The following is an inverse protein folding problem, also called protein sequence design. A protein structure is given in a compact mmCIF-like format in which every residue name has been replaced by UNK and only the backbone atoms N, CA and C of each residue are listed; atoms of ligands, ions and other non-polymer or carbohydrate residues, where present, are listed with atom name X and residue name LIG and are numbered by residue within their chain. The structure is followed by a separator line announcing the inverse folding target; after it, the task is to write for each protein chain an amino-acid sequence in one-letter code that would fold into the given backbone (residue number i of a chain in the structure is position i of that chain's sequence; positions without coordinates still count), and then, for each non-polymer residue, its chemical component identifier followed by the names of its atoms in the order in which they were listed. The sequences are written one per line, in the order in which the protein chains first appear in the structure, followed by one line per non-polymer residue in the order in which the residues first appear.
data_IF_519332845597
#
_entry.id   IF_519332845597
#
_cell.length_a   1.000
_cell.length_b   1.000
_cell.length_c   1.000
_cell.angle_alpha   90.00
_cell.angle_beta   90.00
_cell.angle_gamma   90.00
#
_symmetry.space_group_name_H-M   'P 1'
#
loop_
_entity.id
_entity.type
_entity.pdbx_description
1 polymer ?
#
# COMPACT_ATOMS: atom_id res chain seq x y z
N UNK A 1 -1.55 -33.17 10.12
CA UNK A 1 -2.36 -32.04 10.69
C UNK A 1 -2.14 -30.86 10.14
N UNK A 2 -2.98 -30.00 9.08
CA UNK A 2 -2.69 -28.62 8.22
C UNK A 2 -2.66 -27.54 9.60
N UNK A 3 -1.35 -26.74 9.52
CA UNK A 3 -1.26 -25.79 10.80
C UNK A 3 -2.49 -25.35 11.04
N UNK A 4 -3.23 -24.41 10.20
CA UNK A 4 -4.68 -23.81 10.69
C UNK A 4 -5.66 -25.11 11.24
N UNK A 5 -5.58 -26.06 11.73
CA UNK A 5 -6.35 -27.09 12.03
C UNK A 5 -6.49 -26.82 13.96
N UNK A 6 -5.06 -26.53 13.77
CA UNK A 6 -4.83 -26.29 15.47
C UNK A 6 -5.74 -24.90 15.84
N UNK A 7 -6.58 -24.31 15.13
CA UNK A 7 -6.88 -23.21 15.82
C UNK A 7 -8.68 -23.66 16.03
N UNK A 8 -8.85 -23.37 17.33
CA UNK A 8 -10.69 -23.71 17.22
C UNK A 8 -10.88 -21.83 16.57
N UNK A 9 -12.26 -22.22 16.16
CA UNK A 9 -13.14 -21.12 15.35
C UNK A 9 -13.33 -20.00 16.73
N UNK A 10 -13.11 -18.45 16.77
CA UNK A 10 -13.45 -18.10 17.45
C UNK A 10 -15.02 -17.32 17.05
N UNK A 11 -15.46 -17.06 18.27
CA UNK A 11 -16.74 -16.56 17.78
C UNK A 11 -16.62 -14.77 18.42
N UNK A 12 -16.66 -13.53 17.47
CA UNK A 12 -16.87 -12.49 17.23
C UNK A 12 -17.69 -11.73 16.32
N UNK A 13 -19.11 -11.27 16.51
CA UNK A 13 -19.70 -10.79 16.07
C UNK A 13 -19.41 -9.36 16.16
N UNK A 14 -19.27 -8.75 14.91
CA UNK A 14 -18.75 -7.01 15.19
C UNK A 14 -20.24 -6.55 15.64
N UNK A 15 -19.86 -5.24 16.38
CA UNK A 15 -21.21 -4.79 16.71
C UNK A 15 -21.91 -3.63 15.20
N UNK A 16 -22.90 -3.94 14.56
CA UNK A 16 -23.67 -3.87 13.64
C UNK A 16 -23.14 -4.29 12.32
N UNK A 17 -23.05 -6.10 13.16
CA UNK A 17 -22.90 -6.94 11.48
C UNK A 17 -23.94 -6.38 11.20
N UNK A 18 -24.85 -6.79 10.99
CA UNK A 18 -26.64 -6.86 10.33
C UNK A 18 -26.74 -5.77 9.39
N UNK A 19 -25.76 -4.67 9.91
CA UNK A 19 -26.36 -3.32 9.42
C UNK A 19 -25.84 -2.59 8.25
N UNK A 20 -24.59 -3.31 7.77
CA UNK A 20 -23.95 -2.34 6.94
C UNK A 20 -23.36 -3.75 5.56
N UNK A 21 -23.15 -4.66 6.12
CA UNK A 21 -22.30 -5.47 4.82
C UNK A 21 -22.73 -7.13 4.90
N UNK A 22 -23.48 -7.96 3.77
CA UNK A 22 -23.25 -9.52 4.49
C UNK A 22 -22.03 -10.29 4.80
N UNK A 23 -20.98 -9.87 4.37
CA UNK A 23 -19.72 -10.52 4.72
C UNK A 23 -19.26 -10.35 6.69
N UNK A 24 -19.74 -9.06 7.15
CA UNK A 24 -19.71 -8.94 8.73
C UNK A 24 -20.41 -10.09 9.26
N UNK A 25 -21.67 -10.68 8.98
CA UNK A 25 -22.40 -12.00 9.37
C UNK A 25 -21.74 -12.93 9.58
N UNK A 26 -20.45 -12.96 8.69
CA UNK A 26 -19.62 -14.30 8.87
C UNK A 26 -19.15 -14.36 10.11
N UNK A 27 -18.87 -15.50 11.24
CA UNK A 27 -18.58 -15.90 12.00
C UNK A 27 -16.84 -16.25 11.86
N UNK A 28 -16.34 -16.52 10.39
CA UNK A 28 -15.16 -16.94 9.89
C UNK A 28 -15.13 -16.68 8.79
N UNK A 29 -13.81 -16.96 8.24
CA UNK A 29 -13.50 -16.40 6.92
C UNK A 29 -13.28 -18.25 6.54
N UNK A 30 -14.14 -18.31 5.16
CA UNK A 30 -14.26 -19.33 4.48
C UNK A 30 -13.00 -19.82 3.53
N UNK A 31 -12.86 -18.23 2.65
CA UNK A 31 -11.96 -18.61 1.39
C UNK A 31 -10.42 -18.33 2.16
N UNK A 32 -9.02 -18.36 2.21
CA UNK A 32 -8.41 -17.50 1.86
C UNK A 32 -7.89 -16.48 1.74
N UNK A 33 -7.88 -15.18 1.78
CA UNK A 33 -7.17 -14.10 0.92
C UNK A 33 -6.20 -14.10 0.29
N UNK A 34 -6.23 -13.39 -1.13
CA UNK A 34 -4.70 -13.82 -1.83
C UNK A 34 -3.58 -12.59 -1.13
N UNK A 35 -2.44 -12.86 -1.12
CA UNK A 35 -1.92 -12.61 -0.02
C UNK A 35 -0.76 -12.30 -1.22
N UNK A 36 -0.27 -10.44 -0.72
CA UNK A 36 0.65 -9.78 -1.59
C UNK A 36 2.00 -9.16 -0.06
N UNK A 37 2.65 -10.04 -1.06
CA UNK A 37 4.44 -9.37 -0.18
C UNK A 37 4.36 -8.39 -0.54
N UNK A 38 4.76 -7.42 0.21
CA UNK A 38 5.74 -6.10 0.19
C UNK A 38 7.14 -5.76 0.52
N UNK A 39 7.45 -6.55 0.93
CA UNK A 39 8.91 -7.04 1.61
C UNK A 39 10.28 -6.71 0.67
N UNK A 40 9.61 -6.79 -0.74
CA UNK A 40 10.58 -5.87 -1.70
C UNK A 40 10.63 -4.27 -2.09
N UNK A 41 9.38 -3.56 -1.66
CA UNK A 41 9.04 -2.45 -1.64
C UNK A 41 8.91 -1.76 -0.33
N UNK A 42 7.95 -1.64 0.65
CA UNK A 42 7.83 -1.12 1.74
C UNK A 42 8.68 -1.68 2.84
N UNK A 43 8.99 -2.97 2.87
CA UNK A 43 10.10 -3.54 3.81
C UNK A 43 11.60 -2.99 3.78
N UNK A 44 12.01 -2.94 2.32
CA UNK A 44 12.96 -2.41 2.01
C UNK A 44 13.10 -0.88 1.79
N UNK A 45 12.21 -0.21 2.16
CA UNK A 45 12.51 0.99 2.15
C UNK A 45 12.70 0.98 3.43
N UNK A 46 12.42 0.24 4.79
CA UNK A 46 13.04 0.35 6.10
C UNK A 46 13.91 0.03 6.37
N UNK A 47 14.59 -0.28 5.39
CA UNK A 47 16.33 -0.96 5.98
C UNK A 47 17.04 0.51 6.09
N UNK A 48 18.00 0.45 7.00
CA UNK A 48 18.87 1.37 6.76
C UNK A 48 20.02 1.40 5.66
N UNK A 49 20.19 0.61 5.19
CA UNK A 49 20.79 -0.02 3.82
C UNK A 49 19.99 -0.48 3.20
N UNK A 50 19.53 0.18 1.84
CA UNK A 50 18.93 -0.88 1.17
C UNK A 50 19.19 -2.00 0.31
N UNK A 51 18.70 -2.83 -0.12
CA UNK A 51 19.00 -4.24 -0.94
C UNK A 51 19.46 -3.60 -2.25
N UNK A 52 20.64 -4.16 -2.61
CA UNK A 52 21.32 -4.25 -3.97
C UNK A 52 20.21 -5.19 -4.64
N UNK A 53 20.76 -5.13 -5.99
CA UNK A 53 19.93 -5.50 -7.15
C UNK A 53 19.79 -6.95 -7.37
N UNK A 54 21.19 -7.83 -6.55
CA UNK A 54 21.14 -8.78 -6.66
C UNK A 54 20.58 -9.42 -5.48
N UNK A 55 20.53 -8.71 -4.64
CA UNK A 55 19.99 -9.69 -3.07
C UNK A 55 18.25 -9.78 -3.53
N UNK A 56 17.94 -8.22 -4.24
CA UNK A 56 16.55 -7.93 -4.64
C UNK A 56 16.12 -9.27 -5.55
N UNK A 57 16.79 -9.76 -6.66
CA UNK A 57 16.75 -10.83 -7.37
C UNK A 57 17.09 -12.05 -6.49
N UNK A 58 17.77 -11.98 -5.82
CA UNK A 58 17.52 -13.57 -4.78
C UNK A 58 16.06 -13.17 -4.08
N UNK A 59 16.14 -12.46 -3.23
CA UNK A 59 14.93 -12.43 -2.66
C UNK A 59 13.45 -12.52 -3.15
N UNK A 60 13.29 -12.12 -4.46
CA UNK A 60 12.13 -12.39 -5.70
C UNK A 60 11.73 -13.73 -5.43
N UNK A 61 12.89 -14.74 -5.72
CA UNK A 61 13.03 -16.16 -6.22
C UNK A 61 12.80 -16.74 -4.43
N UNK A 62 12.65 -16.09 -3.35
CA UNK A 62 12.24 -16.94 -2.24
C UNK A 62 11.01 -16.68 -1.97
N UNK A 63 10.07 -15.40 -2.17
CA UNK A 63 9.11 -15.24 -2.30
C UNK A 63 7.93 -16.05 -3.05
N UNK A 64 8.48 -16.21 -4.65
CA UNK A 64 7.60 -16.83 -5.55
C UNK A 64 7.89 -18.64 -4.50
N UNK A 65 9.11 -19.08 -4.28
CA UNK A 65 9.24 -20.55 -4.06
C UNK A 65 8.38 -20.83 -2.43
N UNK A 66 8.06 -19.51 -1.80
CA UNK A 66 7.27 -19.58 -0.59
C UNK A 66 5.82 -19.59 -0.98
N UNK A 67 5.18 -19.55 -2.85
CA UNK A 67 4.06 -19.46 -2.97
C UNK A 67 3.49 -18.04 -3.44
N UNK A 68 3.68 -16.72 -3.06
CA UNK A 68 3.06 -15.60 -3.26
C UNK A 68 2.81 -15.66 -5.04
N UNK A 69 1.42 -15.36 -4.98
CA UNK A 69 1.10 -15.10 -6.34
C UNK A 69 0.98 -13.61 -6.80
N UNK A 70 1.19 -12.81 -5.44
CA UNK A 70 0.85 -11.00 -5.82
C UNK A 70 2.14 -10.59 -5.24
N UNK A 71 3.20 -9.81 -5.85
CA UNK A 71 4.87 -8.90 -4.79
C UNK A 71 4.96 -7.78 -5.46
N UNK A 72 4.88 -6.55 -4.23
CA UNK A 72 5.07 -5.84 -4.74
C UNK A 72 7.11 -5.34 -4.82
N UNK A 73 7.24 -5.22 -5.88
CA UNK A 73 8.69 -5.37 -5.78
C UNK A 73 9.62 -4.50 -6.14
N UNK A 74 8.66 -2.88 -6.01
CA UNK A 74 9.40 -1.32 -5.79
C UNK A 74 8.39 -0.50 -6.86
N UNK A 75 9.24 0.64 -6.32
CA UNK A 75 8.68 1.97 -7.04
C UNK A 75 9.68 2.21 -8.19
N UNK A 76 9.71 1.52 -9.66
CA UNK A 76 10.54 1.78 -10.68
C UNK A 76 10.91 3.60 -10.99
N UNK A 77 10.19 4.12 -10.70
CA UNK A 77 10.45 5.47 -11.22
C UNK A 77 11.42 5.79 -10.00
N UNK A 78 11.38 5.61 -8.46
CA UNK A 78 11.93 6.32 -7.50
C UNK A 78 13.48 6.19 -7.94
N UNK A 79 14.43 5.37 -8.55
CA UNK A 79 15.84 5.23 -8.63
C UNK A 79 16.09 4.04 -9.84
N UNK A 80 17.58 4.26 -10.02
CA UNK A 80 17.88 3.16 -11.05
C UNK A 80 17.79 1.88 -10.60
N UNK A 81 18.18 1.69 -10.16
CA UNK A 81 18.17 0.51 -8.83
C UNK A 81 17.28 -0.18 -8.80
N UNK A 82 15.57 0.75 -8.86
CA UNK A 82 14.32 0.13 -8.85
C UNK A 82 13.86 -0.29 -10.27
N UNK A 83 14.46 0.54 -11.29
CA UNK A 83 14.19 0.25 -12.46
C UNK A 83 14.57 -0.66 -13.08
N UNK A 84 15.96 -0.88 -13.00
CA UNK A 84 17.15 -2.11 -13.37
C UNK A 84 16.57 -3.33 -12.73
N UNK A 85 16.14 -3.38 -11.60
CA UNK A 85 15.86 -4.49 -10.76
C UNK A 85 13.97 -5.15 -11.75
N UNK A 86 13.13 -4.17 -11.75
CA UNK A 86 11.84 -4.34 -12.76
C UNK A 86 11.97 -5.09 -14.01
N UNK A 87 13.25 -4.39 -14.85
CA UNK A 87 13.87 -5.04 -16.19
C UNK A 87 14.04 -5.80 -15.78
N UNK A 88 15.51 -6.30 -15.13
CA UNK A 88 15.91 -7.53 -15.06
C UNK A 88 14.69 -9.07 -14.44
N UNK A 89 14.06 -8.76 -14.08
CA UNK A 89 12.47 -9.52 -13.44
C UNK A 89 11.93 -10.16 -14.77
N UNK A 90 11.94 -9.09 -15.91
CA UNK A 90 11.25 -8.70 -16.89
C UNK A 90 11.88 -9.99 -17.99
N UNK A 91 12.91 -8.95 -18.55
CA UNK A 91 13.71 -9.40 -19.48
C UNK A 91 14.35 -10.84 -19.26
N UNK A 92 15.09 -11.11 -18.12
CA UNK A 92 15.48 -12.48 -17.78
C UNK A 92 14.53 -13.56 -17.79
N UNK A 93 13.03 -13.65 -17.92
CA UNK A 93 12.06 -13.84 -17.94
C UNK A 93 12.10 -14.98 -16.21
N UNK A 94 12.51 -14.27 -15.12
CA UNK A 94 12.10 -14.80 -13.91
C UNK A 94 11.00 -14.75 -13.05
N UNK A 95 9.93 -13.98 -13.79
CA UNK A 95 8.05 -14.21 -12.95
C UNK A 95 7.54 -15.27 -13.88
N UNK A 96 7.22 -15.68 -12.77
CA UNK A 96 6.56 -17.37 -13.03
C UNK A 96 5.00 -16.67 -13.86
N UNK A 97 4.28 -17.60 -14.88
CA UNK A 97 2.68 -16.77 -15.34
C UNK A 97 2.11 -16.65 -14.37
N UNK A 98 1.78 -17.23 -13.38
CA UNK A 98 0.80 -17.32 -12.08
C UNK A 98 1.35 -16.11 -11.09
N UNK A 99 2.14 -15.69 -11.26
CA UNK A 99 2.62 -14.49 -10.72
C UNK A 99 2.04 -13.01 -11.45
N UNK A 100 1.80 -11.75 -10.54
CA UNK A 100 1.55 -10.26 -10.58
C UNK A 100 2.74 -9.99 -9.64
N UNK A 101 3.77 -9.28 -11.16
CA UNK A 101 4.74 -8.24 -10.17
C UNK A 101 3.54 -6.63 -9.61
N UNK A 102 3.43 -6.37 -8.97
CA UNK A 102 2.90 -5.08 -8.17
C UNK A 102 3.80 -3.59 -7.96
N UNK A 103 3.84 -2.89 -8.69
CA UNK A 103 4.62 -1.37 -8.62
C UNK A 103 3.77 -0.58 -8.28
N UNK A 104 4.55 0.35 -7.45
CA UNK A 104 4.51 1.85 -6.88
C UNK A 104 4.24 3.01 -8.04
N UNK A 105 3.43 3.78 -7.87
CA UNK A 105 3.49 4.60 -8.82
C UNK A 105 2.62 6.16 -8.13
N UNK A 106 3.78 6.81 -8.13
CA UNK A 106 2.42 8.23 -7.70
C UNK A 106 2.37 8.68 -9.14
N UNK A 107 0.61 9.46 -8.17
CA UNK A 107 -0.24 10.15 -9.72
C UNK A 107 0.53 11.65 -9.88
N UNK A 108 1.81 11.37 -10.55
CA UNK A 108 1.99 12.25 -11.79
C UNK A 108 2.54 11.87 -13.21
N UNK A 109 2.15 12.57 -13.94
CA UNK A 109 2.15 11.66 -15.49
C UNK A 109 3.59 11.39 -15.99
N UNK A 110 4.80 12.40 -15.08
CA UNK A 110 6.46 11.60 -15.64
C UNK A 110 6.58 10.56 -15.07
N UNK A 111 5.98 10.45 -13.93
CA UNK A 111 6.45 9.11 -12.77
C UNK A 111 5.21 7.70 -13.46
N UNK A 112 4.57 7.99 -13.75
CA UNK A 112 3.43 6.99 -14.28
C UNK A 112 4.10 6.64 -15.75
N UNK A 113 4.43 7.14 -16.81
CA UNK A 113 4.89 6.99 -17.94
C UNK A 113 6.16 6.16 -17.50
N UNK A 114 7.59 6.73 -16.58
CA UNK A 114 8.45 5.94 -16.46
C UNK A 114 7.84 4.33 -15.78
N UNK A 115 7.00 4.53 -14.97
CA UNK A 115 6.42 2.88 -14.55
C UNK A 115 6.08 2.13 -15.71
N UNK A 116 5.08 2.63 -16.37
CA UNK A 116 4.88 1.93 -17.82
C UNK A 116 6.09 1.77 -18.59
N UNK A 117 7.35 2.09 -18.69
CA UNK A 117 8.09 1.98 -19.54
C UNK A 117 8.59 0.90 -18.80
N UNK A 118 9.50 0.71 -17.51
CA UNK A 118 9.88 -0.13 -16.78
C UNK A 118 8.97 -1.69 -16.33
N UNK A 119 7.79 -1.72 -16.96
CA UNK A 119 6.66 -2.71 -16.96
C UNK A 119 6.39 -3.21 -17.71
N UNK A 120 6.81 -2.54 -19.38
CA UNK A 120 6.78 -2.99 -20.68
C UNK A 120 7.21 -4.42 -20.70
N UNK A 121 6.68 -5.26 -21.53
CA UNK A 121 6.85 -6.78 -21.65
C UNK A 121 6.33 -7.46 -20.33
N UNK A 122 5.93 -7.00 -19.11
CA UNK A 122 5.03 -7.98 -18.40
C UNK A 122 4.37 -8.48 -18.57
N UNK A 123 4.44 -9.85 -18.30
CA UNK A 123 2.48 -10.38 -19.02
C UNK A 123 1.63 -9.98 -17.76
N UNK A 124 1.81 -10.22 -16.27
CA UNK A 124 0.60 -9.70 -15.39
C UNK A 124 1.41 -9.04 -14.27
N UNK A 125 0.59 -7.27 -14.73
CA UNK A 125 1.67 -6.35 -13.99
C UNK A 125 0.06 -5.74 -12.85
N UNK A 126 0.29 -5.44 -11.78
CA UNK A 126 -0.51 -4.49 -10.99
C UNK A 126 0.00 -3.42 -11.17
N UNK A 127 -0.20 -2.02 -11.11
CA UNK A 127 0.18 -0.77 -11.54
C UNK A 127 -0.44 -0.19 -9.70
N UNK A 128 0.59 0.09 -9.04
CA UNK A 128 -0.38 1.13 -7.55
C UNK A 128 -0.10 2.12 -7.52
N UNK A 129 -1.62 3.33 -8.00
CA UNK A 129 -1.73 4.49 -7.79
C UNK A 129 -1.69 5.03 -6.58
N UNK A 130 -1.00 5.93 -5.67
CA UNK A 130 -1.23 6.58 -4.58
C UNK A 130 -0.96 8.49 -5.10
N UNK A 131 -1.82 8.82 -3.96
CA UNK A 131 -1.69 10.14 -3.96
C UNK A 131 -1.92 10.29 -2.57
N UNK A 132 -1.56 11.65 -1.61
CA UNK A 132 -1.69 11.61 -0.33
C UNK A 132 -3.04 12.50 -0.43
N UNK A 133 -3.66 12.09 0.82
CA UNK A 133 -5.26 12.26 1.40
C UNK A 133 -5.65 13.29 2.38
N UNK A 134 -4.53 13.43 3.51
CA UNK A 134 -4.86 13.61 4.60
C UNK A 134 -4.84 14.85 4.41
N UNK A 135 -5.47 15.86 5.54
CA UNK A 135 -5.81 16.86 5.70
C UNK A 135 -4.54 17.39 6.08
N UNK A 136 -3.24 17.08 6.75
CA UNK A 136 -1.72 18.13 6.89
C UNK A 136 -1.41 18.49 5.40
N UNK A 137 -1.18 17.62 4.69
CA UNK A 137 -0.74 16.97 3.21
C UNK A 137 -1.37 17.97 2.40
N UNK A 138 -3.02 18.04 2.61
CA UNK A 138 -3.42 18.78 1.95
C UNK A 138 -3.13 20.36 1.98
N UNK A 139 -2.97 20.64 3.31
CA UNK A 139 -3.53 22.15 3.66
C UNK A 139 -1.59 22.58 3.71
N UNK A 140 -0.86 21.74 3.93
CA UNK A 140 0.60 22.58 4.45
C UNK A 140 1.50 22.29 3.07
N UNK A 141 1.26 21.05 2.41
CA UNK A 141 2.24 20.47 1.75
C UNK A 141 1.40 20.98 0.09
N UNK A 142 0.41 20.57 -0.29
CA UNK A 142 -0.27 21.02 -1.58
C UNK A 142 -1.11 22.18 -1.56
N UNK A 143 -1.39 23.17 -0.34
CA UNK A 143 -2.10 24.03 -0.42
C UNK A 143 -3.18 23.98 -1.52
N UNK A 144 -4.15 22.67 -1.00
CA UNK A 144 -4.96 22.18 -2.07
C UNK A 144 -6.28 21.89 -1.30
N UNK A 145 -7.74 22.11 -2.14
CA UNK A 145 -8.87 21.56 -1.47
C UNK A 145 -9.07 20.25 -1.82
N UNK A 146 -10.24 19.52 -1.18
CA UNK A 146 -10.59 18.07 -1.81
C UNK A 146 -10.36 18.10 -3.13
N UNK A 147 -11.46 18.50 -3.98
CA UNK A 147 -11.96 18.79 -5.48
C UNK A 147 -10.42 18.32 -6.43
N UNK A 148 -9.53 19.44 -5.97
CA UNK A 148 -8.19 19.38 -6.35
C UNK A 148 -7.35 18.15 -6.35
N UNK A 149 -7.49 17.51 -5.03
CA UNK A 149 -6.95 16.22 -4.69
C UNK A 149 -7.59 15.04 -5.30
N UNK A 150 -9.01 15.08 -5.79
CA UNK A 150 -9.41 14.05 -6.04
C UNK A 150 -9.06 14.07 -7.65
N UNK A 151 -8.86 15.94 -8.03
CA UNK A 151 -8.62 15.67 -9.54
C UNK A 151 -6.82 15.26 -9.74
N UNK A 152 -6.12 15.32 -8.58
CA UNK A 152 -5.16 14.84 -8.91
C UNK A 152 -4.75 13.12 -9.03
N UNK A 153 -6.19 12.65 -8.27
CA UNK A 153 -6.38 10.97 -8.68
C UNK A 153 -6.73 10.56 -9.66
N UNK A 154 -7.93 11.44 -10.41
CA UNK A 154 -8.44 11.27 -11.43
C UNK A 154 -7.42 11.33 -12.92
N UNK A 155 -6.86 12.20 -13.11
CA UNK A 155 -6.10 12.12 -13.53
C UNK A 155 -5.02 11.66 -13.94
N UNK A 156 -4.28 10.71 -12.50
CA UNK A 156 -3.50 9.69 -12.60
C UNK A 156 -4.39 8.24 -12.99
N UNK A 157 -5.50 8.36 -12.40
CA UNK A 157 -6.25 7.02 -13.25
C UNK A 157 -6.74 7.18 -14.14
N UNK A 158 -6.92 7.94 -15.16
CA UNK A 158 -7.31 8.24 -16.39
C UNK A 158 -6.19 7.98 -17.47
N UNK A 159 -4.53 8.43 -17.01
CA UNK A 159 -3.78 8.05 -17.68
C UNK A 159 -3.02 6.85 -17.46
N UNK A 160 -3.05 5.79 -16.18
CA UNK A 160 -2.95 4.43 -16.10
C UNK A 160 -4.00 3.66 -16.96
N UNK A 161 -5.03 3.96 -17.19
CA UNK A 161 -6.15 2.99 -18.15
C UNK A 161 -5.45 3.39 -19.60
N UNK A 162 -5.31 4.64 -19.95
CA UNK A 162 -4.90 4.46 -21.55
C UNK A 162 -3.48 4.16 -21.47
N UNK A 163 -2.66 4.35 -20.82
CA UNK A 163 -0.95 3.41 -20.99
C UNK A 163 -1.86 2.20 -21.27
N UNK A 164 -2.40 1.66 -19.82
CA UNK A 164 -2.36 -0.16 -19.90
C UNK A 164 -3.30 -0.87 -21.44
N UNK A 165 -4.10 0.08 -21.66
CA UNK A 165 -5.02 0.02 -23.61
C UNK A 165 -3.44 -0.41 -24.33
N UNK A 166 -3.11 0.72 -23.98
CA UNK A 166 -1.50 0.93 -25.40
C UNK A 166 -0.44 -0.42 -24.96
N UNK A 167 -0.16 -0.75 -23.88
CA UNK A 167 0.63 -1.95 -23.82
C UNK A 167 0.16 -3.45 -23.38
N UNK A 168 0.71 -3.79 -24.64
CA UNK A 168 0.33 -5.34 -23.84
C UNK A 168 0.91 -5.93 -23.07
N UNK A 169 -0.05 -6.97 -22.24
CA UNK A 169 0.00 -7.27 -21.04
C UNK A 169 -1.61 -7.14 -19.99
N UNK A 170 -1.53 -8.36 -19.18
CA UNK A 170 -2.38 -8.38 -18.51
C UNK A 170 -2.55 -6.95 -16.84
N UNK A 171 -2.88 -6.11 -16.88
CA UNK A 171 -2.53 -4.32 -16.30
C UNK A 171 -3.86 -5.23 -14.98
N UNK A 172 -3.94 -4.73 -13.95
CA UNK A 172 -4.65 -4.82 -12.84
C UNK A 172 -4.37 -3.00 -12.27
N UNK A 173 -4.84 -2.32 -10.93
CA UNK A 173 -4.89 -1.64 -11.10
C UNK A 173 -4.97 -1.67 -9.38
N UNK A 174 -4.26 -1.19 -8.50
CA UNK A 174 -4.54 -0.85 -7.27
C UNK A 174 -4.46 0.59 -6.60
N UNK A 175 -5.38 1.35 -5.64
CA UNK A 175 -5.10 2.49 -5.49
C UNK A 175 -5.43 2.97 -3.79
N UNK A 176 -4.27 3.54 -3.06
CA UNK A 176 -4.29 4.10 -2.29
C UNK A 176 -4.31 5.81 -1.71
N UNK A 177 -5.19 5.95 -0.94
CA UNK A 177 -5.81 7.56 -0.73
C UNK A 177 -4.23 7.17 0.57
N UNK A 178 -3.13 7.75 0.04
CA UNK A 178 -2.15 7.72 1.00
C UNK A 178 -2.14 8.56 2.10
N UNK A 179 -2.02 8.17 3.62
CA UNK A 179 -2.33 8.57 4.96
C UNK A 179 -3.13 8.57 5.01
N UNK A 180 -4.31 7.27 4.90
CA UNK A 180 -5.45 6.96 5.06
C UNK A 180 -6.44 7.59 6.44
N UNK A 181 -5.29 6.93 7.42
CA UNK A 181 -5.85 6.75 9.00
C UNK A 181 -5.63 8.79 9.19
N UNK A 182 -4.97 9.96 8.11
CA UNK A 182 -4.94 11.12 8.71
C UNK A 182 -5.95 11.84 7.74
N UNK A 183 -6.80 11.26 6.86
CA UNK A 183 -8.27 11.20 6.05
C UNK A 183 -9.76 11.14 6.48
N UNK A 184 -10.06 12.24 6.48
CA UNK A 184 -11.51 12.09 6.91
C UNK A 184 -12.80 10.60 5.67
N UNK A 185 -12.94 9.88 6.41
CA UNK A 185 -13.70 8.90 5.58
C UNK A 185 -14.59 9.30 5.00
N UNK A 186 -15.31 10.08 5.14
CA UNK A 186 -15.90 10.40 3.95
C UNK A 186 -15.46 10.95 2.44
N UNK A 187 -14.31 11.82 2.75
CA UNK A 187 -13.29 11.63 1.68
C UNK A 187 -12.27 10.67 1.20
N UNK A 188 -12.11 10.06 2.08
CA UNK A 188 -11.28 8.89 1.42
C UNK A 188 -12.20 7.76 0.87
N UNK A 189 -13.55 7.95 1.01
CA UNK A 189 -14.54 7.15 0.40
C UNK A 189 -14.95 7.59 -1.19
N UNK A 190 -14.93 9.17 -1.31
CA UNK A 190 -15.51 10.22 -2.29
C UNK A 190 -14.14 9.55 -2.96
N UNK A 191 -13.03 9.58 -2.83
CA UNK A 191 -11.49 10.08 -3.99
C UNK A 191 -11.66 8.42 -4.63
N UNK A 192 -11.57 7.36 -3.54
CA UNK A 192 -11.73 6.10 -3.75
C UNK A 192 -12.45 5.83 -5.33
N UNK A 193 -14.40 6.28 -4.42
CA UNK A 193 -14.88 5.98 -6.20
C UNK A 193 -14.68 7.16 -6.98
N UNK A 194 -14.23 8.02 -6.91
CA UNK A 194 -13.93 8.78 -7.79
C UNK A 194 -13.17 8.06 -9.05
N UNK A 195 -11.68 7.20 -8.41
CA UNK A 195 -10.99 6.55 -8.95
C UNK A 195 -11.62 5.11 -9.80
N UNK A 196 -12.33 4.56 -8.92
CA UNK A 196 -13.44 3.73 -9.42
C UNK A 196 -13.99 3.90 -10.76
N UNK A 197 -14.47 4.79 -10.34
CA UNK A 197 -15.66 5.63 -11.48
C UNK A 197 -14.43 5.57 -12.95
N UNK A 198 -13.54 5.73 -13.39
CA UNK A 198 -12.45 6.03 -14.31
C UNK A 198 -11.86 4.06 -14.48
N UNK A 199 -11.77 3.79 -13.47
CA UNK A 199 -11.31 2.42 -13.99
C UNK A 199 -12.11 0.96 -14.39
N UNK A 200 -13.51 1.53 -13.49
CA UNK A 200 -14.85 0.20 -14.06
C UNK A 200 -14.47 -0.75 -13.80
N UNK A 201 -14.14 -1.13 -12.55
CA UNK A 201 -13.74 -2.58 -12.28
C UNK A 201 -14.92 -3.55 -12.70
N UNK A 202 -14.67 -4.83 -12.59
CA UNK A 202 -16.20 -6.20 -13.22
C UNK A 202 -15.15 -7.19 -12.35
N UNK A 203 -16.18 -7.73 -12.26
CA UNK A 203 -15.81 -9.30 -11.26
C UNK A 203 -14.63 -10.32 -11.95
N UNK A 204 -14.66 -9.86 -13.22
CA UNK A 204 -13.13 -10.62 -13.81
C UNK A 204 -11.96 -9.77 -13.77
N UNK A 205 -12.02 -8.37 -13.57
CA UNK A 205 -11.09 -7.38 -13.60
C UNK A 205 -11.23 -6.53 -12.64
N UNK A 206 -10.65 -6.88 -11.48
CA UNK A 206 -11.15 -6.39 -10.07
C UNK A 206 -10.05 -5.21 -10.08
N UNK A 207 -10.27 -4.17 -9.29
CA UNK A 207 -9.41 -3.33 -8.73
C UNK A 207 -9.18 -3.38 -7.28
N UNK A 208 -8.02 -3.07 -6.35
CA UNK A 208 -7.72 -3.08 -5.42
C UNK A 208 -7.90 -1.66 -4.55
N UNK A 209 -8.74 -1.54 -3.89
CA UNK A 209 -8.12 -0.67 -2.92
C UNK A 209 -7.55 -0.63 -1.58
N UNK A 210 -6.41 -0.21 -1.25
CA UNK A 210 -5.29 -0.04 -0.20
C UNK A 210 -5.64 1.04 0.73
N UNK A 211 -6.02 0.68 2.03
CA UNK A 211 -6.06 1.97 2.99
C UNK A 211 -4.89 1.87 3.79
N UNK A 212 -3.65 2.61 3.66
CA UNK A 212 -2.58 2.65 4.43
C UNK A 212 -2.77 3.16 5.67
N UNK A 213 -2.29 2.32 6.81
CA UNK A 213 -2.42 2.66 8.16
C UNK A 213 -0.69 3.05 8.62
N UNK A 214 0.01 2.81 7.95
CA UNK A 214 1.33 3.73 8.69
C UNK A 214 1.41 5.07 8.98
N UNK A 215 0.83 6.12 8.62
CA UNK A 215 1.32 7.51 8.59
C UNK A 215 0.54 7.45 10.52
N UNK A 216 -0.09 6.92 10.67
CA UNK A 216 -0.49 7.13 12.20
C UNK A 216 0.41 7.37 12.83
N UNK A 217 1.18 5.92 13.07
CA UNK A 217 2.14 5.21 13.84
C UNK A 217 3.46 6.69 13.57
N UNK A 218 3.40 7.23 12.32
CA UNK A 218 4.55 8.17 12.30
C UNK A 218 4.48 9.80 12.88
N UNK A 219 2.63 10.04 12.64
CA UNK A 219 2.67 11.25 12.55
C UNK A 219 2.19 11.32 14.26
N UNK A 220 1.37 10.01 15.46
CA UNK A 220 1.60 9.93 16.62
C UNK A 220 3.24 9.64 17.13
N UNK A 221 4.01 8.78 17.04
CA UNK A 221 5.71 8.78 16.83
C UNK A 221 6.02 10.61 17.12
N UNK A 222 5.92 10.80 15.65
CA UNK A 222 6.32 12.86 15.65
C UNK A 222 6.01 13.38 17.28
N UNK A 223 4.59 13.37 17.13
CA UNK A 223 3.63 14.11 18.61
C UNK A 223 4.49 13.79 19.62
N UNK A 224 4.58 12.06 20.14
CA UNK A 224 5.36 11.67 20.83
C UNK A 224 6.46 11.98 21.13
N UNK A 225 7.34 12.03 20.38
CA UNK A 225 9.20 12.91 20.49
C UNK A 225 8.66 14.39 20.64
N UNK A 226 7.29 14.91 20.70
CA UNK A 226 7.36 16.79 20.43
C UNK A 226 7.16 16.86 22.10
N UNK A 227 6.40 16.05 22.48
CA UNK A 227 6.12 15.61 24.00
C UNK A 227 6.99 15.48 24.69
N UNK A 228 7.56 14.55 24.60
CA UNK A 228 9.11 13.75 24.94
C UNK A 228 9.95 15.10 25.28
N UNK A 229 10.54 16.03 24.09
CA UNK A 229 11.22 16.88 23.94
C UNK A 229 10.65 18.58 24.85
N UNK A 230 9.36 18.43 25.38
CA UNK A 230 9.12 19.23 25.63
C UNK A 230 9.58 19.05 27.17
N UNK A 231 8.63 17.62 27.90
CA UNK A 231 8.90 17.22 29.08
C UNK A 231 10.56 16.68 29.60
N UNK A 232 11.34 17.14 28.55
CA UNK A 232 12.81 16.89 29.02
C UNK A 232 13.47 18.48 29.15
N UNK A 233 12.69 18.96 28.56
CA UNK A 233 13.15 20.98 28.87
C UNK A 233 12.72 21.41 30.49
N UNK A 234 11.92 20.70 30.44
CA UNK A 234 11.11 20.99 31.59
C UNK A 234 11.80 20.09 32.89
N UNK A 235 12.68 19.35 32.34
CA UNK A 235 13.44 18.93 33.92
C UNK A 235 12.82 17.46 34.42
N UNK A 236 12.02 17.27 34.17
CA UNK A 236 11.30 15.73 33.75
C UNK A 236 12.03 14.82 32.91
N UNK A 237 11.96 13.37 34.09
CA UNK A 237 12.26 12.48 33.16
C UNK A 237 10.81 11.41 32.24
N UNK A 238 11.09 11.89 31.24
CA UNK A 238 10.02 11.46 30.20
C UNK A 238 10.10 9.93 30.08
N UNK A 239 8.62 9.34 30.01
CA UNK A 239 8.34 7.88 29.40
C UNK A 239 7.38 7.86 28.35
N UNK A 240 7.41 7.63 27.06
CA UNK A 240 6.42 7.28 26.30
C UNK A 240 5.61 6.16 26.49
N UNK A 241 4.30 6.44 26.90
CA UNK A 241 3.32 5.29 27.27
C UNK A 241 2.50 5.31 26.09
N UNK A 242 1.43 4.26 26.16
CA UNK A 242 0.88 3.53 25.18
C UNK A 242 0.08 4.29 25.44
N UNK A 243 -0.82 4.73 25.90
CA UNK A 243 -1.90 5.72 26.45
C UNK A 243 -1.89 6.77 25.02
N UNK A 244 -0.62 7.24 24.77
CA UNK A 244 0.06 8.53 23.98
C UNK A 244 -0.17 8.45 23.26
N UNK A 245 -0.60 7.12 22.39
CA UNK A 245 -0.41 6.61 20.83
C UNK A 245 -1.89 5.99 20.91
N UNK A 246 -2.91 6.00 21.62
CA UNK A 246 -4.00 5.25 21.44
C UNK A 246 -3.98 3.75 21.50
N UNK A 247 -3.14 2.98 21.82
CA UNK A 247 -2.97 1.40 22.02
C UNK A 247 -3.29 1.33 23.49
N UNK A 248 -4.24 0.13 23.90
CA UNK A 248 -4.99 0.05 24.97
C UNK A 248 -3.57 -1.19 25.35
N UNK A 249 -2.84 -0.75 26.42
CA UNK A 249 -1.78 -2.36 26.41
C UNK A 249 -0.45 -1.94 27.51
N UNK A 250 0.23 -2.09 27.69
CA UNK A 250 1.76 -2.21 28.59
C UNK A 250 2.40 -2.00 27.30
N UNK A 251 2.73 -1.28 26.57
CA UNK A 251 3.96 -1.37 25.36
C UNK A 251 5.06 -0.10 26.12
N UNK A 252 5.95 -0.72 26.92
CA UNK A 252 7.30 0.13 26.63
C UNK A 252 8.19 0.35 25.50
N UNK A 253 7.88 1.16 24.29
CA UNK A 253 8.82 1.50 23.31
C UNK A 253 9.66 2.23 24.06
N UNK A 254 11.01 1.43 24.07
CA UNK A 254 12.44 2.05 24.34
C UNK A 254 12.80 1.69 26.07
N UNK A 255 13.29 0.49 26.34
CA UNK A 255 14.20 0.95 27.06
C UNK A 255 15.96 1.13 26.23
#
# INVERSE_FOLDING_TARGET
MKNYEKYTRGFYLPPQADRYYKWTGKSYIDKAPDWCSVDLRDGNQALIIPMSLEEKLEFFSYLVKIGFKEIEIGFPAASETEYEFTRRLIEDGLIPDDVAIQVLTQSREHIIKKTFDAVRGCKNAIVHLYNSTSVAQREQVFGKDKPEIIDIAVTGAKLLKALAEKTPGNFRFEYSPESFTGTEPEFALDICNAVLDVWQPTPEKKAIINLPVIVILGNTALKCLDDYQAQKKEGKNPCFKAESIGLEGKTEFWN
#
